data_IF_172026278533
#
_entry.id   IF_172026278533
#
_cell.length_a   1.000
_cell.length_b   1.000
_cell.length_c   1.000
_cell.angle_alpha   90.00
_cell.angle_beta   90.00
_cell.angle_gamma   90.00
#
_symmetry.space_group_name_H-M   'P 1'
#
loop_
_entity.id
_entity.type
_entity.pdbx_description
1 polymer ?
#
# COMPACT_ATOMS: atom_id res chain seq x y z
N UNK A 1 14.43 -6.57 -2.34
CA UNK A 1 12.87 -6.24 -2.20
C UNK A 1 13.08 -4.53 -2.45
N UNK A 2 11.90 -4.24 -2.86
CA UNK A 2 11.94 -2.54 -2.84
C UNK A 2 11.97 -2.52 -1.42
N UNK A 3 12.04 -1.32 -0.68
CA UNK A 3 11.46 -0.97 0.58
C UNK A 3 10.57 0.88 0.30
N UNK A 4 9.73 0.97 1.17
CA UNK A 4 9.12 2.15 1.42
C UNK A 4 9.39 2.93 2.34
N UNK A 5 9.55 3.81 2.22
CA UNK A 5 10.13 4.74 2.97
C UNK A 5 8.89 6.33 3.22
N UNK A 6 8.12 6.31 2.39
CA UNK A 6 7.35 7.54 2.15
C UNK A 6 6.06 7.12 0.98
N UNK A 7 5.02 8.20 0.93
CA UNK A 7 3.67 7.40 -0.16
C UNK A 7 4.41 7.35 -1.28
N UNK A 8 5.44 8.76 -2.08
CA UNK A 8 5.87 8.35 -3.50
C UNK A 8 6.14 7.21 -3.69
N UNK A 9 7.26 6.46 -2.53
CA UNK A 9 7.30 4.98 -3.10
C UNK A 9 6.61 3.97 -3.11
N UNK A 10 5.25 4.03 -2.18
CA UNK A 10 4.37 3.06 -2.36
C UNK A 10 3.64 3.21 -3.99
N UNK A 11 3.08 4.76 -4.27
CA UNK A 11 2.68 4.95 -5.61
C UNK A 11 3.79 4.44 -6.94
N UNK A 12 4.79 4.33 -6.69
CA UNK A 12 5.94 3.68 -7.65
C UNK A 12 5.80 2.01 -7.56
N UNK A 13 5.86 1.82 -6.06
CA UNK A 13 6.04 0.46 -6.21
C UNK A 13 4.48 -0.55 -6.94
N UNK A 14 3.11 0.24 -6.54
CA UNK A 14 2.35 -0.54 -6.91
C UNK A 14 1.97 -0.57 -8.70
N UNK A 15 2.53 0.97 -9.06
CA UNK A 15 2.38 0.99 -10.88
C UNK A 15 3.17 0.26 -11.53
N UNK A 16 4.89 0.16 -10.52
CA UNK A 16 5.87 -0.92 -11.17
C UNK A 16 5.55 -2.29 -10.91
N UNK A 17 4.43 -2.67 -9.66
CA UNK A 17 3.70 -3.83 -9.97
C UNK A 17 2.68 -4.01 -11.25
N UNK A 18 2.16 -3.51 -11.11
CA UNK A 18 0.87 -3.90 -12.24
C UNK A 18 1.40 -3.57 -13.46
N UNK A 19 2.86 -2.63 -13.80
CA UNK A 19 3.29 -2.98 -15.20
C UNK A 19 4.25 -3.92 -15.57
N UNK A 20 4.58 -4.58 -14.47
CA UNK A 20 5.82 -5.80 -14.62
C UNK A 20 4.90 -6.99 -14.96
N UNK A 21 3.47 -7.04 -14.07
CA UNK A 21 2.84 -8.12 -13.75
C UNK A 21 1.95 -8.06 -15.54
N UNK A 22 1.53 -7.12 -16.55
CA UNK A 22 0.42 -7.01 -16.49
C UNK A 22 -0.55 -7.18 -16.87
N UNK A 23 -0.74 -6.30 -15.09
CA UNK A 23 -2.17 -6.57 -14.93
C UNK A 23 -2.92 -5.43 -15.87
N UNK A 24 -4.16 -5.31 -16.31
CA UNK A 24 -4.88 -4.59 -16.69
C UNK A 24 -6.26 -4.07 -16.12
N UNK A 25 -5.71 -2.99 -16.02
CA UNK A 25 -6.51 -1.89 -14.41
C UNK A 25 -7.84 -1.40 -15.17
N UNK A 26 -8.24 -1.48 -16.87
CA UNK A 26 -9.06 -1.04 -17.74
C UNK A 26 -10.52 -1.83 -17.20
N UNK A 27 -11.46 -1.06 -16.42
CA UNK A 27 -12.60 -1.64 -15.89
C UNK A 27 -12.66 -1.90 -14.58
N UNK A 28 -11.48 -1.78 -13.89
CA UNK A 28 -11.34 -2.51 -12.40
C UNK A 28 -12.50 -0.68 -11.49
N UNK A 29 -13.35 -1.24 -10.94
CA UNK A 29 -14.43 -0.24 -10.45
C UNK A 29 -13.57 0.64 -9.57
N UNK A 30 -12.50 0.31 -8.63
CA UNK A 30 -11.89 1.17 -7.83
C UNK A 30 -10.58 1.96 -8.89
N UNK A 31 -10.28 1.25 -9.96
CA UNK A 31 -9.47 1.89 -10.92
C UNK A 31 -7.85 2.05 -10.19
N UNK A 32 -6.97 2.54 -10.23
CA UNK A 32 -5.85 3.26 -9.87
C UNK A 32 -5.51 3.89 -8.56
N UNK A 33 -6.31 3.41 -7.52
CA UNK A 33 -6.35 4.99 -6.62
C UNK A 33 -5.72 5.25 -5.86
N UNK A 34 -4.22 4.77 -5.77
CA UNK A 34 -2.97 5.11 -5.35
C UNK A 34 -2.49 6.43 -6.14
N UNK A 35 -2.68 6.46 -7.96
CA UNK A 35 -1.82 7.15 -8.50
C UNK A 35 -2.97 8.58 -8.35
N UNK A 36 -4.43 8.47 -8.21
CA UNK A 36 -5.34 9.46 -7.45
C UNK A 36 -5.43 10.08 -6.28
N UNK A 37 -5.25 9.48 -5.07
CA UNK A 37 -6.01 9.73 -4.01
C UNK A 37 -4.33 10.50 -2.87
N UNK A 38 -4.25 11.39 -2.28
CA UNK A 38 -3.13 11.85 -1.44
C UNK A 38 -2.50 10.64 -0.76
N UNK A 39 -1.91 11.13 0.79
CA UNK A 39 -1.30 10.57 1.37
C UNK A 39 -2.36 10.34 2.74
N UNK A 40 -2.82 11.43 2.55
CA UNK A 40 -4.36 11.73 3.83
C UNK A 40 -5.35 10.36 3.26
N UNK A 41 -6.10 10.41 2.04
CA UNK A 41 -6.27 10.11 1.69
C UNK A 41 -6.11 8.69 1.57
N UNK A 42 -5.12 8.17 1.22
CA UNK A 42 -4.75 6.58 0.68
C UNK A 42 -4.71 6.12 2.10
N UNK A 43 -4.33 6.62 3.05
CA UNK A 43 -3.89 6.53 5.06
C UNK A 43 -5.00 6.37 5.69
N UNK A 44 -6.47 6.86 5.45
CA UNK A 44 -7.33 7.24 6.23
C UNK A 44 -8.62 7.23 5.35
N UNK A 45 -8.54 6.82 4.04
CA UNK A 45 -9.81 6.52 3.40
C UNK A 45 -9.95 5.62 2.83
N UNK A 46 -11.76 5.33 1.93
CA UNK A 46 -12.15 3.87 1.78
C UNK A 46 -11.18 3.68 0.02
N UNK A 47 -11.75 2.79 -0.19
CA UNK A 47 -11.59 1.78 -1.13
C UNK A 47 -12.26 2.68 -2.13
N UNK A 48 -11.66 3.66 -3.37
CA UNK A 48 -12.93 4.19 -4.22
C UNK A 48 -13.81 3.48 -4.76
N UNK A 49 -15.00 3.41 -5.78
CA UNK A 49 -15.96 2.75 -6.35
C UNK A 49 -16.39 1.87 -5.65
N UNK A 50 -16.06 1.31 -4.30
CA UNK A 50 -16.40 -0.27 -3.33
C UNK A 50 -17.76 0.22 -2.92
N UNK A 51 -18.83 -0.02 -3.24
CA UNK A 51 -20.00 0.59 -2.05
C UNK A 51 -20.72 -1.11 -1.43
N UNK A 52 -20.40 -1.96 -2.22
CA UNK A 52 -20.78 -3.32 -1.88
C UNK A 52 -20.26 -3.48 -0.08
N UNK A 53 -21.17 -4.14 0.55
CA UNK A 53 -20.73 -4.32 1.95
C UNK A 53 -19.98 -3.25 2.73
N UNK A 54 -20.52 -2.18 2.52
CA UNK A 54 -19.86 -0.99 3.52
C UNK A 54 -19.09 -0.04 2.88
N UNK A 55 -18.57 0.93 3.72
CA UNK A 55 -17.48 1.78 3.15
C UNK A 55 -15.30 0.57 3.85
N UNK A 56 -15.06 0.22 2.87
CA UNK A 56 -13.91 -0.56 2.97
C UNK A 56 -12.19 0.49 2.88
N UNK A 57 -11.82 0.57 4.49
CA UNK A 57 -10.74 1.59 4.89
C UNK A 57 -9.83 0.64 3.52
N UNK A 58 -9.10 1.66 3.20
CA UNK A 58 -7.88 0.85 2.26
C UNK A 58 -6.63 0.43 3.04
N UNK A 59 -6.74 0.93 3.99
CA UNK A 59 -5.29 0.20 5.06
C UNK A 59 -5.72 0.48 6.73
N UNK A 60 -5.11 0.44 7.46
CA UNK A 60 -4.76 0.72 8.91
C UNK A 60 -3.42 0.98 9.33
N UNK A 61 -2.77 1.92 9.05
CA UNK A 61 -1.46 2.39 9.62
C UNK A 61 -1.24 1.85 11.59
N UNK A 62 0.23 1.15 11.56
CA UNK A 62 0.45 0.42 12.15
C UNK A 62 0.14 -1.13 12.50
N UNK A 63 -1.00 -1.34 11.28
CA UNK A 63 -1.35 -3.21 10.74
C UNK A 63 -1.38 -3.62 9.79
N UNK A 64 -0.87 -4.21 9.07
CA UNK A 64 -1.06 -4.67 8.09
C UNK A 64 -1.28 -5.81 7.85
N UNK A 65 -1.78 -6.43 8.87
CA UNK A 65 -2.70 -7.61 9.01
C UNK A 65 -4.03 -7.30 8.98
N UNK A 66 -5.00 -6.16 9.48
CA UNK A 66 -6.02 -6.02 9.40
C UNK A 66 -6.26 -5.10 8.08
N UNK A 67 -5.28 -4.60 7.37
CA UNK A 67 -5.19 -4.28 6.40
C UNK A 67 -5.59 -4.45 5.03
N UNK A 68 -6.84 -4.00 4.66
CA UNK A 68 -7.74 -4.51 3.52
C UNK A 68 -7.17 -4.56 2.02
N UNK A 69 -6.24 -3.95 1.74
CA UNK A 69 -5.27 -3.90 0.32
C UNK A 69 -4.40 -4.96 0.99
N UNK A 70 -3.84 -5.45 1.79
CA UNK A 70 -2.64 -6.35 2.12
C UNK A 70 -3.60 -8.14 1.83
N UNK A 71 -5.05 -8.11 2.69
CA UNK A 71 -5.75 -9.04 3.00
C UNK A 71 -6.62 -9.33 1.21
N UNK A 72 -6.84 -8.47 0.22
CA UNK A 72 -7.42 -8.48 -0.99
C UNK A 72 -6.38 -9.07 -1.52
N UNK A 73 -4.67 -8.49 -1.24
CA UNK A 73 -3.88 -8.81 -1.97
C UNK A 73 -3.30 -10.44 -2.40
N UNK A 74 -3.04 -11.07 -1.14
CA UNK A 74 -2.71 -12.22 -0.57
C UNK A 74 -4.02 -13.20 -0.77
N UNK A 75 -5.56 -12.74 -1.39
CA UNK A 75 -6.49 -13.42 -0.90
C UNK A 75 -7.01 -13.98 0.64
N UNK A 76 -6.80 -13.25 1.26
CA UNK A 76 -7.27 -14.27 2.61
C UNK A 76 -8.39 -12.99 3.63
N UNK A 77 -8.56 -13.24 4.79
CA UNK A 77 -9.63 -12.61 5.38
C UNK A 77 -10.73 -11.94 5.03
N UNK A 78 -11.64 -11.30 5.44
CA UNK A 78 -13.08 -10.98 5.37
C UNK A 78 -13.39 -9.98 3.95
N UNK A 79 -12.06 -8.93 4.07
CA UNK A 79 -12.27 -8.76 2.11
C UNK A 79 -12.05 -9.58 1.33
N UNK A 80 -11.04 -10.59 1.53
CA UNK A 80 -10.56 -11.25 0.24
C UNK A 80 -12.12 -11.95 0.18
N UNK A 81 -12.97 -12.63 0.88
CA UNK A 81 -13.76 -12.97 0.86
C UNK A 81 -14.54 -12.57 -0.08
N UNK A 82 -14.94 -11.19 0.27
CA UNK A 82 -16.19 -10.76 -0.22
C UNK A 82 -15.70 -10.04 -1.99
N UNK A 83 -13.97 -9.74 -2.13
CA UNK A 83 -13.17 -9.70 -3.14
C UNK A 83 -12.55 -10.22 -4.09
N UNK A 84 -12.24 -11.97 -3.73
CA UNK A 84 -11.37 -12.73 -4.21
C UNK A 84 -10.18 -11.62 -3.83
N UNK A 85 -8.96 -12.86 -4.37
CA UNK A 85 -7.74 -12.23 -4.45
C UNK A 85 -7.53 -11.47 -5.74
N UNK A 86 -6.65 -10.47 -5.19
CA UNK A 86 -6.68 -9.36 -6.87
C UNK A 86 -5.30 -9.45 -6.97
N UNK A 87 -4.73 -8.57 -8.05
CA UNK A 87 -5.27 -9.05 -9.10
C UNK A 87 -5.79 -9.57 -10.08
N UNK A 88 -7.37 -9.22 -10.35
CA UNK A 88 -7.82 -10.56 -11.81
C UNK A 88 -7.34 -10.17 -13.37
N UNK A 89 -7.03 -11.32 -14.03
CA UNK A 89 -7.74 -12.59 -13.66
C UNK A 89 -6.69 -13.49 -13.09
N UNK A 90 -5.58 -13.50 -13.41
CA UNK A 90 -4.67 -14.64 -12.37
C UNK A 90 -3.42 -14.43 -11.33
N UNK A 91 -4.44 -13.97 -10.09
CA UNK A 91 -3.41 -14.10 -9.42
C UNK A 91 -3.39 -15.57 -8.53
N UNK A 92 -1.94 -15.37 -7.94
CA UNK A 92 -1.00 -14.37 -7.91
C UNK A 92 -0.39 -14.39 -8.95
N UNK A 93 0.13 -13.34 -9.17
CA UNK A 93 1.26 -12.68 -10.05
C UNK A 93 2.95 -12.75 -9.57
N UNK A 94 2.94 -14.19 -8.91
CA UNK A 94 4.22 -14.09 -8.01
C UNK A 94 5.94 -14.00 -9.52
N UNK A 95 6.58 -13.64 -8.73
CA UNK A 95 7.20 -12.97 -7.46
C UNK A 95 6.83 -11.12 -6.97
N UNK A 96 6.49 -10.84 -7.88
CA UNK A 96 6.21 -9.55 -7.91
C UNK A 96 5.12 -8.88 -7.04
N UNK A 97 3.70 -9.82 -6.78
CA UNK A 97 3.08 -9.63 -6.56
C UNK A 97 3.57 -10.21 -4.56
N UNK A 98 4.15 -11.35 -4.56
CA UNK A 98 4.88 -11.60 -3.01
C UNK A 98 5.98 -10.16 -2.54
N UNK A 99 6.33 -9.52 -3.38
CA UNK A 99 8.24 -8.93 -3.10
C UNK A 99 6.60 -7.44 -3.17
N UNK A 100 6.06 -6.56 -3.74
CA UNK A 100 4.44 -6.33 -3.26
C UNK A 100 4.37 -5.80 -1.77
N UNK A 101 3.47 -6.65 -1.48
CA UNK A 101 3.17 -7.47 -0.50
C UNK A 101 4.13 -7.08 1.07
N UNK A 102 5.26 -7.41 0.44
CA UNK A 102 6.46 -7.59 1.57
C UNK A 102 7.02 -5.91 2.08
N UNK A 103 6.94 -5.23 0.91
CA UNK A 103 7.34 -3.74 1.04
C UNK A 103 6.22 -2.82 1.78
N UNK A 104 5.22 -3.11 0.99
CA UNK A 104 3.50 -2.51 1.86
C UNK A 104 3.35 -2.65 3.01
N UNK A 105 3.58 -3.91 3.34
CA UNK A 105 3.23 -4.64 4.67
C UNK A 105 4.43 -4.11 5.81
N UNK A 106 5.15 -4.02 5.44
CA UNK A 106 6.65 -3.29 6.12
C UNK A 106 6.66 -1.63 6.04
N UNK A 107 5.90 -1.11 4.95
CA UNK A 107 5.69 0.40 5.40
C UNK A 107 3.94 0.68 6.20
N UNK A 108 3.15 -0.11 6.06
CA UNK A 108 1.86 0.06 6.90
C UNK A 108 2.51 -0.13 8.62
N UNK A 109 3.43 -1.06 8.53
CA UNK A 109 3.33 -1.86 9.54
C UNK A 109 4.16 -0.78 10.81
N UNK A 110 5.06 0.10 9.70
CA UNK A 110 6.03 0.98 10.40
C UNK A 110 5.05 2.59 10.12
N UNK A 111 3.99 2.45 10.39
CA UNK A 111 3.15 3.25 10.81
C UNK A 111 2.89 4.33 9.48
N UNK A 112 2.89 3.84 8.87
CA UNK A 112 3.32 4.80 6.99
C UNK A 112 3.31 6.30 7.16
N UNK A 113 5.00 5.95 7.01
CA UNK A 113 5.96 7.00 7.50
C UNK A 113 6.17 7.87 5.83
N UNK A 114 5.63 9.06 5.88
CA UNK A 114 5.84 10.11 5.17
C UNK A 114 6.14 11.59 5.56
N UNK A 115 7.51 11.44 5.71
CA UNK A 115 8.38 12.55 6.16
C UNK A 115 8.36 14.05 5.06
N UNK A 116 8.11 14.93 5.47
CA UNK A 116 8.54 16.37 5.02
C UNK A 116 9.65 16.03 4.71
N UNK A 117 10.02 16.50 3.40
CA UNK A 117 11.70 17.37 3.08
C UNK A 117 12.43 18.14 4.76
N UNK A 118 11.52 18.32 5.59
CA UNK A 118 12.36 19.05 6.61
C UNK A 118 12.56 18.38 7.71
N UNK A 119 11.61 17.01 8.08
CA UNK A 119 12.01 15.76 8.84
C UNK A 119 13.64 14.92 8.36
N UNK A 120 13.70 15.22 7.10
CA UNK A 120 14.84 14.06 6.70
C UNK A 120 16.00 14.55 6.94
N UNK A 121 16.19 15.72 7.71
CA UNK A 121 17.50 17.04 7.86
C UNK A 121 17.57 16.44 9.52
N UNK A 122 17.02 16.35 10.71
CA UNK A 122 17.02 16.17 11.90
C UNK A 122 17.56 15.09 12.57
N UNK A 123 18.30 14.26 11.71
CA UNK A 123 18.86 12.79 11.78
C UNK A 123 20.62 12.96 11.85
N UNK A 124 20.75 14.34 11.63
CA UNK A 124 22.66 14.13 11.84
C UNK A 124 22.69 15.11 12.73
N UNK A 125 23.26 14.68 14.19
CA UNK A 125 23.25 16.47 15.21
C UNK A 125 23.16 15.63 16.47
N UNK A 126 23.55 14.72 16.55
CA UNK A 126 24.36 14.20 18.35
C UNK A 126 25.43 13.04 18.35
N UNK A 127 26.22 13.85 18.14
CA UNK A 127 27.27 12.91 19.22
C UNK A 127 28.40 14.41 19.43
N UNK A 128 28.27 14.59 20.74
CA UNK A 128 29.37 14.61 21.94
C UNK A 128 29.50 15.93 21.77
N UNK A 129 29.14 16.39 23.38
CA UNK A 129 29.40 17.52 24.51
C UNK A 129 30.75 16.73 25.17
N UNK A 130 31.26 17.74 25.76
CA UNK A 130 32.32 17.68 26.76
C UNK A 130 33.99 17.58 26.77
N UNK A 131 34.48 18.71 27.06
CA UNK A 131 36.09 18.58 27.47
C UNK A 131 36.87 19.39 27.45
#
# INVERSE_FOLDING_TARGET
MATFNNYADVQAGLTAFVNTAGVNITGAPHGEFWATLDYTEFTTGDIPGVTIGGPWPILVCGDSANSNIIQILKGIGAAAEKFRQMPRPRPPYDPEQSDLITALAAWIDAGCPNPTSEDADENEGEDEENG
#
